data_IF_597618503637
#
_entry.id   IF_597618503637
#
_cell.length_a   1.000
_cell.length_b   1.000
_cell.length_c   1.000
_cell.angle_alpha   90.00
_cell.angle_beta   90.00
_cell.angle_gamma   90.00
#
_symmetry.space_group_name_H-M   'P 1'
#
loop_
_entity.id
_entity.type
_entity.pdbx_description
1 polymer ?
#
# COMPACT_ATOMS: atom_id res chain seq x y z
N UNK A 1 -9.75 -5.66 14.42
CA UNK A 1 -8.27 -5.67 13.64
C UNK A 1 -8.73 -4.86 12.79
N UNK A 2 -7.11 -4.28 12.26
CA UNK A 2 -6.79 -2.67 11.94
C UNK A 2 -6.38 -3.45 10.71
N UNK A 3 -7.30 -3.61 9.38
CA UNK A 3 -6.89 -4.45 8.20
C UNK A 3 -7.12 -3.57 7.22
N UNK A 4 -6.00 -3.65 6.47
CA UNK A 4 -6.09 -2.43 5.39
C UNK A 4 -5.58 -3.53 3.80
N UNK A 5 -6.58 -2.84 3.04
CA UNK A 5 -6.25 -3.48 1.53
C UNK A 5 -5.07 -3.16 1.11
N UNK A 6 -4.08 -3.82 0.67
CA UNK A 6 -3.00 -3.73 -0.12
C UNK A 6 -3.47 -3.56 -1.54
N UNK A 7 -3.31 -2.10 -2.54
CA UNK A 7 -3.83 -1.93 -3.71
C UNK A 7 -2.99 -1.40 -4.65
N UNK A 8 -2.67 -1.72 -6.03
CA UNK A 8 -1.74 -1.51 -6.73
C UNK A 8 -2.27 -0.39 -7.77
N UNK A 9 -1.80 0.62 -8.37
CA UNK A 9 -2.21 1.20 -9.21
C UNK A 9 -2.49 0.26 -10.51
N UNK A 10 -3.63 1.04 -11.62
CA UNK A 10 -3.46 0.45 -13.32
C UNK A 10 -2.98 0.96 -14.02
N UNK A 11 -2.68 2.34 -14.09
CA UNK A 11 -2.61 3.72 -14.45
C UNK A 11 -1.27 4.62 -13.56
N UNK A 12 -1.37 5.76 -14.62
CA UNK A 12 -0.75 6.86 -14.05
C UNK A 12 -1.23 7.53 -12.54
N UNK A 13 -0.78 7.47 -11.09
CA UNK A 13 -1.21 8.11 -10.37
C UNK A 13 -0.78 8.92 -9.40
N UNK A 14 0.97 9.38 -9.79
CA UNK A 14 1.56 10.10 -9.42
C UNK A 14 2.32 9.81 -7.99
N UNK A 15 2.43 8.50 -7.89
CA UNK A 15 2.59 7.96 -6.55
C UNK A 15 3.91 6.85 -7.54
N UNK A 16 4.94 6.71 -6.93
CA UNK A 16 6.35 6.21 -7.36
C UNK A 16 6.18 4.45 -7.41
N UNK A 17 6.64 3.90 -8.42
CA UNK A 17 6.80 3.00 -8.64
C UNK A 17 7.53 2.51 -7.86
N UNK A 18 6.95 0.60 -6.94
CA UNK A 18 7.51 0.51 -5.78
C UNK A 18 7.04 0.73 -4.06
N UNK A 19 6.17 1.96 -3.85
CA UNK A 19 5.49 2.34 -3.25
C UNK A 19 4.39 1.38 -2.77
N UNK A 20 4.20 1.27 -1.51
CA UNK A 20 3.10 0.57 -0.44
C UNK A 20 2.21 1.53 -0.62
N UNK A 21 0.87 1.03 -1.32
CA UNK A 21 -0.28 1.85 -1.61
C UNK A 21 -1.22 1.03 -0.60
N UNK A 22 -2.18 1.73 0.20
CA UNK A 22 -3.27 0.85 1.45
C UNK A 22 -4.56 1.79 1.58
N UNK A 23 -5.37 1.09 1.47
CA UNK A 23 -6.57 1.72 2.25
C UNK A 23 -7.49 0.93 2.95
N UNK A 24 -8.50 1.82 3.91
CA UNK A 24 -9.18 1.13 4.69
C UNK A 24 -10.61 0.78 4.22
N UNK A 25 -10.98 1.02 3.43
CA UNK A 25 -12.32 0.66 3.03
C UNK A 25 -12.08 0.10 1.66
N UNK A 26 -12.48 -0.87 1.18
CA UNK A 26 -12.87 -1.26 -0.03
C UNK A 26 -13.23 -1.00 -1.05
N UNK A 27 -12.84 -0.58 -2.35
CA UNK A 27 -12.68 0.00 -3.45
C UNK A 27 -14.25 0.21 -4.36
N UNK A 28 -14.81 0.78 -3.36
CA UNK A 28 -16.31 0.88 -3.62
C UNK A 28 -16.61 3.10 -3.96
N UNK A 29 -17.23 3.20 -5.40
CA UNK A 29 -17.54 4.80 -5.48
C UNK A 29 -16.20 4.97 -6.32
N UNK A 30 -16.59 6.52 -6.39
CA UNK A 30 -15.64 6.80 -7.68
C UNK A 30 -14.31 7.23 -7.44
N UNK A 31 -13.95 7.47 -5.67
CA UNK A 31 -12.82 7.44 -5.69
C UNK A 31 -12.32 7.07 -3.77
N UNK A 32 -11.65 6.25 -3.69
CA UNK A 32 -11.05 6.11 -3.01
C UNK A 32 -9.61 6.90 -2.31
N UNK A 33 -9.65 6.61 -0.64
CA UNK A 33 -8.56 7.70 -0.08
C UNK A 33 -7.53 6.72 0.24
N UNK A 34 -6.29 6.91 -0.25
CA UNK A 34 -5.11 5.96 -0.40
C UNK A 34 -4.12 6.37 0.43
N UNK A 35 -3.53 5.82 2.04
CA UNK A 35 -1.72 5.89 2.28
C UNK A 35 -1.22 5.47 1.62
N UNK A 36 0.21 5.99 0.93
CA UNK A 36 1.39 5.39 0.63
C UNK A 36 2.59 5.59 1.08
N UNK A 37 3.41 5.27 0.98
CA UNK A 37 5.08 4.85 1.32
C UNK A 37 5.82 4.36 0.23
N UNK A 38 6.37 5.13 -0.02
CA UNK A 38 7.72 5.08 -1.73
C UNK A 38 9.38 4.49 -0.97
N UNK A 39 9.52 4.98 -0.08
CA UNK A 39 10.93 5.07 0.43
C UNK A 39 11.66 6.08 -1.08
N UNK A 40 11.18 7.21 -1.10
CA UNK A 40 12.01 8.06 -2.44
C UNK A 40 13.06 8.43 -2.10
N UNK A 41 13.81 8.56 -0.82
CA UNK A 41 14.40 9.47 -0.16
C UNK A 41 15.91 8.36 0.63
N UNK A 42 15.03 7.03 0.15
CA UNK A 42 16.35 5.82 0.39
C UNK A 42 16.36 5.93 1.67
N UNK A 43 15.39 5.89 3.09
CA UNK A 43 15.49 5.46 4.11
C UNK A 43 16.42 4.18 4.61
N UNK A 44 16.99 3.74 5.80
CA UNK A 44 17.94 2.50 5.73
C UNK A 44 16.81 1.75 6.39
N UNK A 45 15.69 1.89 6.95
CA UNK A 45 14.95 1.01 7.91
C UNK A 45 13.83 1.03 7.14
N UNK A 46 13.64 1.42 6.02
CA UNK A 46 12.35 1.00 4.84
C UNK A 46 12.77 0.57 3.89
N UNK A 47 13.53 -0.55 3.56
CA UNK A 47 14.32 -1.73 2.30
C UNK A 47 12.65 -2.69 1.84
N UNK A 48 12.37 -3.36 3.40
CA UNK A 48 11.28 -4.31 3.11
C UNK A 48 10.01 -3.76 2.36
N UNK A 49 8.93 -4.10 1.61
CA UNK A 49 7.58 -3.82 1.14
C UNK A 49 6.60 -3.89 3.08
N UNK A 50 6.71 -4.54 3.40
CA UNK A 50 6.21 -5.08 4.28
C UNK A 50 6.30 -3.54 5.30
N UNK A 51 7.70 -3.35 5.45
CA UNK A 51 7.69 -2.13 5.88
C UNK A 51 6.85 -0.75 5.49
N UNK A 52 7.23 -0.27 4.32
CA UNK A 52 6.31 0.77 3.72
C UNK A 52 4.67 0.66 3.95
N UNK A 53 4.40 -0.91 4.24
CA UNK A 53 2.83 -1.04 4.15
C UNK A 53 2.77 -0.54 5.76
N UNK A 54 3.64 -1.16 6.73
CA UNK A 54 3.23 -0.34 8.00
C UNK A 54 3.33 1.01 8.42
N UNK A 55 4.19 1.10 8.07
CA UNK A 55 3.92 3.41 7.91
C UNK A 55 3.06 3.90 6.94
N UNK A 56 2.22 3.13 5.48
CA UNK A 56 1.19 3.38 5.32
C UNK A 56 0.11 3.50 5.66
N UNK A 57 0.13 2.17 6.74
CA UNK A 57 -1.11 1.83 7.60
C UNK A 57 -1.13 2.61 8.73
N UNK A 58 -0.07 3.05 9.14
CA UNK A 58 -0.31 3.85 10.27
C UNK A 58 -0.64 4.86 10.15
N UNK A 59 -0.51 5.66 9.25
CA UNK A 59 -0.83 6.82 8.82
C UNK A 59 -2.64 7.13 8.35
N UNK A 60 -2.85 5.60 8.31
CA UNK A 60 -4.42 5.62 7.53
C UNK A 60 -5.13 5.99 9.13
N UNK A 61 -4.50 4.61 10.10
CA UNK A 61 -4.49 4.53 11.04
C UNK A 61 -5.39 5.32 12.50
N UNK A 62 -4.32 6.59 12.17
CA UNK A 62 -4.63 7.57 12.95
C UNK A 62 -4.60 8.70 12.38
N UNK A 63 -5.09 8.97 10.81
CA UNK A 63 -5.44 9.64 10.38
C UNK A 63 -4.69 10.95 10.14
N UNK A 64 -3.04 11.00 10.50
CA UNK A 64 -2.09 11.52 10.62
C UNK A 64 -2.24 12.58 9.50
N UNK A 65 -1.92 13.68 9.88
CA UNK A 65 -2.28 14.56 8.45
C UNK A 65 -0.57 15.06 7.44
N UNK A 66 -0.77 14.39 6.48
CA UNK A 66 0.46 13.66 6.00
C UNK A 66 0.02 14.06 4.34
N UNK A 67 1.12 14.57 3.71
CA UNK A 67 1.02 14.58 2.13
C UNK A 67 1.07 13.05 1.61
N UNK A 68 1.78 12.41 2.27
CA UNK A 68 1.74 10.60 2.14
C UNK A 68 0.29 9.89 1.69
N UNK A 69 -0.67 10.72 1.25
CA UNK A 69 -2.25 9.94 0.88
C UNK A 69 -2.50 11.45 -0.47
N UNK A 70 -3.80 10.25 -1.24
CA UNK A 70 -4.00 10.68 -2.57
C UNK A 70 -5.56 9.96 -2.51
N UNK A 71 -6.39 10.84 -3.28
CA UNK A 71 -8.02 10.40 -3.41
C UNK A 71 -7.61 9.22 -4.77
N UNK A 72 -7.51 8.45 -5.19
CA UNK A 72 -7.56 7.70 -6.56
C UNK A 72 -8.64 7.07 -6.69
N UNK A 73 -8.95 7.30 -8.52
CA UNK A 73 -10.38 6.84 -9.28
C UNK A 73 -10.37 5.55 -8.41
N UNK A 74 -11.62 4.62 -8.27
CA UNK A 74 -11.94 3.36 -7.62
C UNK A 74 -11.31 2.27 -8.70
N UNK A 75 -11.59 2.69 -10.09
CA UNK A 75 -11.29 2.32 -11.31
C UNK A 75 -9.83 1.55 -11.99
N UNK A 76 -9.35 2.64 -11.15
CA UNK A 76 -7.52 2.81 -11.52
C UNK A 76 -6.97 1.90 -10.22
N UNK A 77 -7.63 1.33 -9.57
CA UNK A 77 -6.78 0.49 -8.64
C UNK A 77 -7.35 -1.15 -8.49
N UNK A 78 -6.47 -1.43 -8.16
CA UNK A 78 -6.53 -3.53 -8.18
C UNK A 78 -6.52 -4.00 -6.64
N UNK A 79 -6.83 -4.52 -6.01
CA UNK A 79 -7.04 -5.25 -4.59
C UNK A 79 -5.64 -6.24 -5.01
N UNK A 80 -4.35 -6.24 -3.98
CA UNK A 80 -3.92 -7.31 -4.26
C UNK A 80 -3.63 -7.51 -3.13
N UNK A 81 -3.68 -7.94 -1.98
CA UNK A 81 -3.98 -8.40 -0.82
C UNK A 81 -4.48 -7.39 0.40
N UNK A 82 -3.81 -7.82 1.72
CA UNK A 82 -4.42 -7.04 2.98
C UNK A 82 -3.26 -7.44 3.85
N UNK A 83 -3.16 -6.31 4.67
CA UNK A 83 -2.19 -6.14 5.50
C UNK A 83 -2.78 -5.64 6.81
N UNK A 84 -1.95 -6.23 7.98
CA UNK A 84 -2.47 -6.62 9.16
C UNK A 84 -1.53 -5.61 10.04
N UNK A 85 -2.25 -3.94 10.58
CA UNK A 85 -1.09 -3.36 11.43
C UNK A 85 -0.87 -3.53 12.70
N UNK A 86 -1.83 -4.74 13.59
CA UNK A 86 -1.35 -4.94 14.82
C UNK A 86 -0.29 -5.65 14.35
N UNK A 87 -0.46 -7.08 13.86
CA UNK A 87 0.67 -7.99 13.78
C UNK A 87 1.48 -7.62 12.85
N UNK A 88 1.59 -6.21 12.04
CA UNK A 88 2.84 -5.82 10.96
C UNK A 88 2.88 -6.92 10.21
N UNK A 89 2.20 -7.31 9.67
CA UNK A 89 2.29 -8.27 8.50
C UNK A 89 1.25 -8.12 7.24
N UNK A 90 1.92 -8.90 6.05
CA UNK A 90 1.00 -8.74 5.20
C UNK A 90 0.11 -10.38 5.53
N UNK A 91 -0.85 -10.17 5.09
CA UNK A 91 -2.00 -11.54 5.81
C UNK A 91 -2.23 -12.76 4.39
N UNK A 92 -2.11 -11.91 3.62
CA UNK A 92 -2.33 -12.29 2.01
C UNK A 92 -2.53 -11.54 0.96
N UNK A 93 -1.64 -12.35 -0.17
CA UNK A 93 -1.24 -11.68 -1.54
C UNK A 93 -2.36 -12.93 -2.49
N UNK A 94 -3.13 -11.68 -3.22
CA UNK A 94 -4.20 -12.51 -3.59
C UNK A 94 -3.75 -12.10 -5.26
N UNK A 95 -3.07 -11.06 -5.52
CA UNK A 95 -2.25 -11.36 -7.00
C UNK A 95 -0.55 -10.47 -6.74
N UNK A 96 0.37 -11.92 -6.55
CA UNK A 96 1.44 -11.88 -6.74
C UNK A 96 2.18 -11.12 -7.69
N UNK A 97 1.90 -11.48 -9.12
CA UNK A 97 2.05 -10.70 -10.23
C UNK A 97 2.03 -9.45 -10.80
N UNK A 98 1.02 -8.54 -10.50
CA UNK A 98 0.47 -7.46 -10.36
C UNK A 98 1.28 -6.77 -9.15
N UNK A 99 1.20 -7.46 -8.00
CA UNK A 99 2.14 -6.45 -7.15
C UNK A 99 3.77 -6.59 -7.03
N UNK A 100 4.46 -7.95 -7.76
CA UNK A 100 5.53 -7.97 -8.58
C UNK A 100 5.85 -6.68 -9.69
N UNK A 101 4.87 -6.85 -10.73
CA UNK A 101 5.11 -5.39 -12.14
C UNK A 101 5.06 -4.09 -10.85
N UNK A 102 4.26 -3.86 -9.83
CA UNK A 102 3.82 -2.35 -9.45
C UNK A 102 5.36 -2.25 -8.34
N UNK A 103 5.42 -3.15 -7.55
CA UNK A 103 6.62 -3.10 -6.40
C UNK A 103 8.26 -3.79 -7.06
N UNK A 104 8.36 -4.14 -7.91
CA UNK A 104 9.40 -4.85 -8.16
C UNK A 104 9.77 -6.11 -7.74
N UNK A 105 10.94 -6.71 -7.53
CA UNK A 105 11.38 -8.04 -6.82
C UNK A 105 10.74 -8.13 -5.29
N UNK A 106 10.03 -8.36 -5.20
CA UNK A 106 9.02 -8.62 -3.87
C UNK A 106 10.25 -9.29 -2.64
N UNK A 107 11.47 -8.66 -2.30
CA UNK A 107 12.60 -8.75 -2.02
C UNK A 107 12.12 -9.28 -0.04
N UNK A 108 10.94 -9.20 0.60
CA UNK A 108 10.68 -9.70 1.24
C UNK A 108 8.89 -10.12 2.19
N UNK A 109 8.66 -11.33 0.80
CA UNK A 109 7.01 -11.93 1.14
C UNK A 109 7.44 -13.00 2.30
N UNK A 110 8.05 -12.90 3.30
CA UNK A 110 8.42 -13.96 4.02
C UNK A 110 7.94 -13.83 5.17
N UNK A 111 7.01 -14.48 5.76
CA UNK A 111 6.30 -14.95 7.15
C UNK A 111 8.00 -14.69 7.87
#
# INVERSE_FOLDING_TARGET
MDKFLIVVPEGHTGIDAGSAVVTPAPLKGERVLCHYESNRFGAVNMKRFVEKCFHAAGRAAVAYPTIAKSMLPADSLKVVGSFDLTQRCITEVTDPDALRAWAGDIGDLAV
#
